data_IF_623445349085
#
_entry.id   IF_623445349085
#
_cell.length_a   1.000
_cell.length_b   1.000
_cell.length_c   1.000
_cell.angle_alpha   90.00
_cell.angle_beta   90.00
_cell.angle_gamma   90.00
#
_symmetry.space_group_name_H-M   'P 1'
#
loop_
_entity.id
_entity.type
_entity.pdbx_description
1 polymer ?
#
# COMPACT_ATOMS: atom_id res chain seq x y z
N UNK A 1 -0.86 26.02 -14.33
CA UNK A 1 -1.08 24.60 -13.29
C UNK A 1 -1.82 25.45 -12.77
N UNK A 2 -2.48 23.92 -12.54
CA UNK A 2 -4.06 24.36 -12.32
C UNK A 2 -4.64 24.13 -10.80
N UNK A 3 -5.39 25.11 -10.22
CA UNK A 3 -5.77 25.77 -8.73
C UNK A 3 -6.87 24.42 -8.16
N UNK A 4 -6.57 23.57 -8.76
CA UNK A 4 -7.29 21.62 -8.11
C UNK A 4 -6.60 21.42 -7.51
N UNK A 5 -4.97 21.17 -7.97
CA UNK A 5 -4.12 20.43 -7.75
C UNK A 5 -3.84 21.32 -6.04
N UNK A 6 -3.57 22.34 -6.12
CA UNK A 6 -3.91 23.41 -4.87
C UNK A 6 -4.59 23.06 -3.77
N UNK A 7 -5.78 22.97 -4.17
CA UNK A 7 -7.03 22.96 -3.10
C UNK A 7 -6.88 21.22 -2.37
N UNK A 8 -6.08 20.47 -2.91
CA UNK A 8 -6.00 19.03 -2.53
C UNK A 8 -5.03 18.97 -1.67
N UNK A 9 -4.06 19.94 -1.43
CA UNK A 9 -2.94 19.92 -0.63
C UNK A 9 -3.04 21.21 0.84
N UNK A 10 -4.22 21.51 1.22
CA UNK A 10 -4.53 22.57 1.75
C UNK A 10 -4.54 21.33 3.30
N UNK A 11 -2.95 22.09 4.37
CA UNK A 11 -2.72 21.11 5.53
C UNK A 11 -4.28 21.14 6.59
N UNK A 12 -4.97 22.04 6.31
CA UNK A 12 -5.99 22.77 7.23
C UNK A 12 -7.21 21.81 6.67
N UNK A 13 -7.61 21.05 5.77
CA UNK A 13 -8.65 20.23 5.00
C UNK A 13 -8.50 18.79 5.68
N UNK A 14 -9.20 18.35 6.24
CA UNK A 14 -9.47 16.76 6.96
C UNK A 14 -9.32 15.84 6.05
N UNK A 15 -8.55 14.66 5.53
CA UNK A 15 -8.60 14.17 4.22
C UNK A 15 -10.00 12.92 4.78
N UNK A 16 -10.23 13.17 3.04
CA UNK A 16 -11.30 12.86 2.72
C UNK A 16 -11.10 10.67 3.16
N UNK A 17 -12.21 10.23 3.16
CA UNK A 17 -11.92 8.63 3.53
C UNK A 17 -11.48 7.31 2.23
N UNK A 18 -11.80 7.86 0.88
CA UNK A 18 -11.27 7.63 -0.24
C UNK A 18 -9.77 8.27 -0.39
N UNK A 19 -9.26 9.07 -0.05
CA UNK A 19 -7.91 9.85 0.29
C UNK A 19 -7.31 9.03 1.51
N UNK A 20 -7.79 8.60 2.31
CA UNK A 20 -7.19 7.97 3.52
C UNK A 20 -6.91 6.41 3.23
N UNK A 21 -8.05 5.58 2.61
CA UNK A 21 -7.70 4.42 2.51
C UNK A 21 -6.75 4.24 0.93
N UNK A 22 -7.17 5.04 -0.37
CA UNK A 22 -5.75 4.77 -1.34
C UNK A 22 -4.68 5.47 -1.12
N UNK A 23 -4.25 6.25 0.24
CA UNK A 23 -2.85 6.21 0.73
C UNK A 23 -2.56 4.95 1.59
N UNK A 24 -3.29 4.74 2.07
CA UNK A 24 -2.56 3.03 2.78
C UNK A 24 -2.57 2.25 1.77
N UNK A 25 -3.49 2.43 1.14
CA UNK A 25 -2.94 0.93 -0.11
C UNK A 25 -1.90 1.35 -0.61
N UNK A 26 -1.47 2.73 -1.46
CA UNK A 26 -0.36 3.20 -1.68
C UNK A 26 0.94 2.89 -1.28
N UNK A 27 0.97 2.98 0.17
CA UNK A 27 1.91 3.23 0.96
C UNK A 27 2.61 1.44 1.32
N UNK A 28 1.32 0.54 1.50
CA UNK A 28 1.47 -0.62 1.77
C UNK A 28 2.16 -1.59 0.59
N UNK A 29 1.51 -1.14 -0.86
CA UNK A 29 1.92 -1.55 -2.26
C UNK A 29 3.69 -1.38 -2.38
N UNK A 30 4.00 0.05 -1.76
CA UNK A 30 5.37 0.34 -2.28
C UNK A 30 6.33 -0.58 -0.60
N UNK A 31 5.50 -0.60 0.37
CA UNK A 31 6.43 -1.68 1.37
C UNK A 31 6.54 -2.72 0.75
N UNK A 32 5.38 -3.27 0.19
CA UNK A 32 5.39 -5.00 -0.30
C UNK A 32 6.69 -4.94 -1.44
N UNK A 33 6.71 -3.82 -2.35
CA UNK A 33 7.54 -3.67 -3.28
C UNK A 33 9.03 -3.93 -3.36
N UNK A 34 9.16 -2.75 -1.78
CA UNK A 34 11.07 -3.06 -1.22
C UNK A 34 11.32 -4.56 -0.84
N UNK A 35 10.07 -4.84 -0.03
CA UNK A 35 10.53 -5.94 0.68
C UNK A 35 10.61 -7.20 -0.56
N UNK A 36 10.36 -6.80 -1.87
CA UNK A 36 10.65 -8.05 -2.87
C UNK A 36 11.64 -7.74 -3.64
N UNK A 37 12.22 -6.46 -3.39
CA UNK A 37 13.46 -5.79 -3.83
C UNK A 37 14.82 -6.82 -2.69
N UNK A 38 14.66 -6.13 -1.71
CA UNK A 38 15.45 -6.75 -0.88
C UNK A 38 15.18 -8.25 -0.80
N UNK A 39 13.94 -8.94 -0.90
CA UNK A 39 14.32 -10.66 -1.29
C UNK A 39 15.23 -10.89 -2.48
N UNK A 40 14.90 -10.24 -3.74
CA UNK A 40 15.72 -10.80 -4.88
C UNK A 40 17.20 -10.27 -4.69
N UNK A 41 17.77 -8.84 -4.08
CA UNK A 41 19.06 -9.02 -3.53
C UNK A 41 19.51 -9.95 -2.63
N UNK A 42 19.29 -10.29 -1.93
CA UNK A 42 19.37 -11.55 -0.63
C UNK A 42 19.41 -12.76 -1.52
N UNK A 43 18.23 -13.02 -2.84
CA UNK A 43 18.21 -14.39 -3.51
C UNK A 43 19.23 -14.27 -4.42
N UNK A 44 20.05 -13.00 -4.85
CA UNK A 44 21.37 -13.01 -5.85
C UNK A 44 22.39 -13.70 -5.51
N UNK A 45 22.84 -14.72 -6.75
CA UNK A 45 24.19 -15.32 -6.38
C UNK A 45 25.87 -14.56 -5.80
N UNK A 46 25.26 -13.21 -6.30
CA UNK A 46 26.58 -12.48 -6.05
C UNK A 46 26.69 -12.42 -4.94
N UNK A 47 28.14 -12.84 -4.45
CA UNK A 47 28.63 -12.70 -2.87
C UNK A 47 29.91 -12.00 -3.17
N UNK A 48 30.43 -10.81 -2.26
CA UNK A 48 31.23 -10.42 -1.95
C UNK A 48 32.98 -11.38 -1.82
N UNK A 49 33.60 -10.93 -1.85
CA UNK A 49 34.96 -11.40 -2.15
C UNK A 49 35.29 -11.89 -0.43
N UNK A 50 35.70 -12.95 0.11
CA UNK A 50 36.36 -12.96 1.43
C UNK A 50 35.77 -14.45 2.10
N UNK A 51 35.94 -15.05 3.01
CA UNK A 51 35.14 -16.33 3.59
C UNK A 51 33.91 -16.09 4.28
N UNK A 52 33.13 -16.83 4.19
CA UNK A 52 31.44 -16.84 4.91
C UNK A 52 32.10 -18.03 5.85
N UNK A 53 30.90 -18.10 6.65
CA UNK A 53 30.52 -18.97 7.91
C UNK A 53 29.46 -19.84 7.04
N UNK A 54 29.88 -20.83 7.65
CA UNK A 54 28.93 -22.52 7.23
C UNK A 54 27.49 -21.87 7.38
N UNK A 55 26.84 -20.49 8.28
CA UNK A 55 25.77 -20.44 9.21
C UNK A 55 25.19 -19.40 8.49
N UNK A 56 25.93 -18.80 7.69
CA UNK A 56 25.88 -17.38 6.86
C UNK A 56 24.25 -18.03 5.65
N UNK A 57 24.76 -18.83 5.25
CA UNK A 57 23.71 -19.42 4.47
C UNK A 57 22.15 -19.92 5.08
N UNK A 58 22.23 -20.43 6.38
CA UNK A 58 21.36 -20.61 7.11
C UNK A 58 20.54 -19.39 7.71
N UNK A 59 20.93 -18.43 8.00
CA UNK A 59 20.73 -16.83 8.38
C UNK A 59 19.84 -16.43 7.26
N UNK A 60 21.10 -16.34 6.07
CA UNK A 60 19.96 -15.50 4.37
C UNK A 60 18.39 -16.59 4.55
N UNK A 61 18.66 -17.92 4.57
CA UNK A 61 17.43 -18.69 4.60
C UNK A 61 16.34 -18.09 5.89
N UNK A 62 16.63 -17.92 7.07
CA UNK A 62 15.70 -17.36 8.06
C UNK A 62 15.07 -16.08 7.97
N UNK A 63 16.65 -14.93 7.19
CA UNK A 63 15.57 -13.76 7.21
C UNK A 63 14.51 -14.04 5.19
N UNK A 64 14.99 -14.63 4.98
CA UNK A 64 14.28 -15.08 3.55
C UNK A 64 12.81 -15.27 4.13
N UNK A 65 12.46 -16.06 4.79
CA UNK A 65 11.25 -16.90 5.45
C UNK A 65 10.50 -15.31 6.39
N UNK A 66 11.01 -14.96 7.11
CA UNK A 66 10.54 -13.49 7.79
C UNK A 66 10.33 -12.37 6.33
N UNK A 67 11.26 -12.15 5.43
CA UNK A 67 10.74 -10.82 4.43
C UNK A 67 9.01 -11.57 3.53
N UNK A 68 8.91 -13.31 3.56
CA UNK A 68 8.07 -13.89 3.07
C UNK A 68 6.56 -13.68 3.72
N UNK A 69 6.86 -13.85 4.83
CA UNK A 69 5.80 -13.87 6.29
C UNK A 69 5.39 -12.42 5.94
N UNK A 70 6.38 -11.44 5.99
CA UNK A 70 5.92 -9.71 6.25
C UNK A 70 5.21 -9.41 5.28
N UNK A 71 5.51 -10.28 3.77
CA UNK A 71 4.78 -9.79 2.55
C UNK A 71 3.34 -10.32 2.20
N UNK A 72 3.13 -11.63 2.93
CA UNK A 72 1.61 -12.30 3.20
C UNK A 72 0.92 -11.17 4.90
N UNK A 73 1.15 -10.89 5.26
CA UNK A 73 0.86 -10.10 6.42
C UNK A 73 0.00 -8.65 5.44
N UNK A 74 1.20 -7.91 4.98
CA UNK A 74 1.17 -7.03 3.77
C UNK A 74 -0.58 -7.40 2.90
N UNK A 75 -0.46 -8.42 2.16
CA UNK A 75 -1.49 -8.81 1.24
C UNK A 75 -2.71 -9.39 2.20
N UNK A 76 -2.79 -9.61 3.67
CA UNK A 76 -3.89 -9.76 4.20
C UNK A 76 -4.47 -8.14 4.61
N UNK A 77 -3.36 -7.42 5.00
CA UNK A 77 -4.23 -6.23 5.46
C UNK A 77 -4.35 -5.37 4.31
N UNK A 78 -3.95 -5.51 3.35
CA UNK A 78 -4.57 -4.84 1.71
C UNK A 78 -6.02 -5.53 1.85
N UNK A 79 -6.47 -6.54 2.12
CA UNK A 79 -7.68 -7.37 1.80
C UNK A 79 -8.59 -6.72 2.34
N UNK A 80 -8.06 -6.64 3.51
CA UNK A 80 -9.33 -6.00 4.95
C UNK A 80 -9.63 -5.01 4.20
N UNK A 81 -8.73 -4.36 4.12
CA UNK A 81 -8.88 -2.69 3.24
C UNK A 81 -9.82 -2.41 2.16
N UNK A 82 -9.32 -3.31 1.62
CA UNK A 82 -10.84 -3.64 0.21
C UNK A 82 -12.18 -3.91 0.95
N UNK A 83 -12.35 -4.47 1.67
CA UNK A 83 -13.10 -4.84 2.16
C UNK A 83 -14.08 -3.91 3.08
N UNK A 84 -13.28 -3.53 3.78
CA UNK A 84 -13.79 -2.00 4.25
C UNK A 84 -14.47 -1.27 2.49
N UNK A 85 -13.36 -1.06 1.98
CA UNK A 85 -13.72 0.08 1.41
C UNK A 85 -15.29 -0.42 0.72
N UNK A 86 -15.70 -1.44 0.35
CA UNK A 86 -16.60 -2.26 -0.48
C UNK A 86 -18.04 -2.28 0.59
N UNK A 87 -18.04 -2.35 1.68
CA UNK A 87 -18.56 -2.40 2.82
C UNK A 87 -19.43 -0.66 3.23
N UNK A 88 -18.12 0.60 2.78
CA UNK A 88 -18.73 1.49 2.99
C UNK A 88 -19.47 2.16 1.75
N UNK A 89 -18.50 1.53 0.74
CA UNK A 89 -19.75 1.82 -0.76
C UNK A 89 -20.72 1.67 -0.66
N UNK A 90 -21.59 0.25 -0.04
CA UNK A 90 -22.81 -0.25 0.13
C UNK A 90 -23.45 0.50 0.91
N UNK A 91 -22.93 1.25 2.02
CA UNK A 91 -23.42 1.81 3.27
C UNK A 91 -23.44 3.14 3.07
N UNK A 92 -23.11 4.00 1.59
CA UNK A 92 -23.14 5.32 1.65
C UNK A 92 -24.41 5.48 0.59
N UNK A 93 -25.55 6.50 0.97
CA UNK A 93 -26.53 6.74 0.38
C UNK A 93 -25.90 7.44 -1.29
N UNK A 94 -26.79 6.61 -2.28
CA UNK A 94 -26.91 7.34 -3.20
C UNK A 94 -26.30 9.39 -3.14
N UNK A 95 -25.78 9.53 -3.72
CA UNK A 95 -25.88 11.11 -3.45
C UNK A 95 -27.14 11.12 -4.49
N UNK A 96 -27.97 11.76 -3.65
CA UNK A 96 -29.14 12.31 -4.73
C UNK A 96 -28.94 13.90 -5.61
N UNK A 97 -28.73 13.20 -6.49
CA UNK A 97 -28.84 14.15 -7.63
C UNK A 97 -29.68 15.36 -7.23
N UNK A 98 -29.38 16.92 -6.36
CA UNK A 98 -30.01 17.55 -6.06
C UNK A 98 -30.32 18.46 -7.55
N UNK A 99 -31.48 18.62 -7.97
CA UNK A 99 -32.28 19.72 -8.89
C UNK A 99 -31.79 19.66 -10.48
N UNK A 100 -32.55 19.02 -10.75
CA UNK A 100 -32.99 20.20 -12.32
C UNK A 100 -34.75 20.78 -11.80
N UNK A 101 -34.42 21.90 -11.74
CA UNK A 101 -35.66 22.45 -11.60
C UNK A 101 -35.58 23.76 -13.09
N UNK A 102 -35.79 23.16 -14.06
CA UNK A 102 -36.88 24.36 -14.96
C UNK A 102 -36.73 25.64 -14.77
N UNK A 103 -36.12 26.46 -15.33
CA UNK A 103 -36.37 27.66 -15.48
C UNK A 103 -37.22 27.80 -17.38
N UNK A 104 -38.88 27.87 -17.21
CA UNK A 104 -39.28 28.64 -18.17
C UNK A 104 -38.92 30.03 -18.71
#
# INVERSE_FOLDING_TARGET
>A
MTSSQQARNDPRRLPTWDHMMGKALEELTGARGRLGDARDQLNSDWRPPGPYSADAGLDRLAVLKKIAALKMGIDEVKRDLYAMMDRENEARPAKKSSETHDDR
#
